data_IF_034199990691
#
_entry.id   IF_034199990691
#
_cell.length_a   1.000
_cell.length_b   1.000
_cell.length_c   1.000
_cell.angle_alpha   90.00
_cell.angle_beta   90.00
_cell.angle_gamma   90.00
#
_symmetry.space_group_name_H-M   'P 1'
#
loop_
_entity.id
_entity.type
_entity.pdbx_description
1 polymer ?
2 water ?
#
# COMPACT_ATOMS: atom_id res chain seq x y z
N UNK A 9 20.93 10.19 -24.80
CA UNK A 9 21.71 10.85 -23.73
C UNK A 9 20.77 11.42 -22.66
N UNK A 11 17.52 10.85 -22.87
CA UNK A 11 16.61 9.72 -22.78
C UNK A 11 17.30 8.59 -22.02
N UNK A 12 18.65 8.45 -22.19
CA UNK A 12 19.47 7.43 -21.51
C UNK A 12 19.43 7.72 -19.98
N UNK A 13 19.59 9.01 -19.59
CA UNK A 13 19.55 9.38 -18.17
C UNK A 13 18.13 9.20 -17.62
N UNK A 14 17.09 9.54 -18.43
CA UNK A 14 15.68 9.38 -18.04
C UNK A 14 15.34 7.88 -17.85
N UNK A 15 15.90 7.03 -18.71
CA UNK A 15 15.72 5.58 -18.66
C UNK A 15 16.38 5.01 -17.40
N UNK A 16 17.56 5.55 -17.00
CA UNK A 16 18.22 5.09 -15.78
C UNK A 16 17.39 5.43 -14.56
N UNK A 17 16.70 6.58 -14.58
CA UNK A 17 15.83 6.99 -13.47
C UNK A 17 14.59 6.10 -13.43
N UNK A 18 14.05 5.72 -14.62
CA UNK A 18 12.90 4.81 -14.64
C UNK A 18 13.30 3.49 -13.96
N UNK A 20 15.57 2.99 -11.63
CA UNK A 20 15.71 3.26 -10.19
C UNK A 20 14.34 3.26 -9.55
N UNK A 21 13.37 3.94 -10.19
CA UNK A 21 11.99 4.03 -9.72
C UNK A 21 11.35 2.64 -9.67
N UNK A 22 11.57 1.83 -10.72
CA UNK A 22 11.01 0.48 -10.75
C UNK A 22 11.63 -0.41 -9.66
N UNK A 23 12.97 -0.40 -9.56
CA UNK A 23 13.66 -1.20 -8.52
C UNK A 23 13.16 -0.84 -7.10
N UNK A 24 13.00 0.47 -6.81
CA UNK A 24 12.54 0.96 -5.49
C UNK A 24 11.08 0.52 -5.32
N UNK A 25 10.25 0.64 -6.38
CA UNK A 25 8.84 0.22 -6.34
C UNK A 25 8.74 -1.27 -5.99
N UNK A 26 9.58 -2.11 -6.62
CA UNK A 26 9.58 -3.56 -6.36
C UNK A 26 9.84 -3.85 -4.87
N UNK A 27 10.87 -3.20 -4.30
CA UNK A 27 11.26 -3.39 -2.90
C UNK A 27 10.22 -2.86 -1.93
N UNK A 28 9.76 -1.63 -2.15
CA UNK A 28 8.82 -0.97 -1.25
C UNK A 28 7.43 -1.68 -1.28
N UNK A 29 6.95 -2.11 -2.46
CA UNK A 29 5.63 -2.73 -2.55
C UNK A 29 5.61 -4.15 -1.94
N UNK A 30 6.74 -4.86 -1.96
CA UNK A 30 6.88 -6.17 -1.34
C UNK A 30 6.73 -6.04 0.20
N UNK A 31 7.40 -5.05 0.80
CA UNK A 31 7.35 -4.89 2.26
C UNK A 31 6.13 -4.14 2.77
N UNK A 32 5.55 -3.22 1.96
CA UNK A 32 4.41 -2.43 2.40
C UNK A 32 3.10 -3.24 2.37
N UNK A 33 2.89 -4.03 1.31
CA UNK A 33 1.67 -4.80 1.12
C UNK A 33 2.01 -6.28 1.34
N UNK A 34 1.80 -6.71 2.56
CA UNK A 34 2.06 -8.07 3.01
C UNK A 34 0.74 -8.80 3.01
N UNK A 35 0.43 -9.48 1.90
CA UNK A 35 -0.87 -10.13 1.68
C UNK A 35 -1.23 -11.10 2.79
N UNK A 36 -0.26 -11.92 3.26
CA UNK A 36 -0.57 -12.89 4.31
C UNK A 36 -0.84 -12.21 5.64
N UNK A 37 -0.14 -11.09 5.94
CA UNK A 37 -0.41 -10.34 7.17
C UNK A 37 -1.78 -9.69 7.10
N UNK A 38 -2.14 -9.15 5.91
CA UNK A 38 -3.46 -8.52 5.70
C UNK A 38 -4.55 -9.57 5.98
N UNK A 39 -4.42 -10.77 5.38
CA UNK A 39 -5.37 -11.86 5.63
C UNK A 39 -5.43 -12.23 7.12
N UNK A 40 -4.27 -12.24 7.82
CA UNK A 40 -4.24 -12.59 9.26
C UNK A 40 -4.98 -11.53 10.10
N UNK A 41 -4.81 -10.25 9.74
CA UNK A 41 -5.52 -9.14 10.43
C UNK A 41 -7.04 -9.29 10.21
N UNK A 42 -7.45 -9.64 9.00
CA UNK A 42 -8.90 -9.85 8.76
C UNK A 42 -9.43 -10.99 9.63
N UNK A 43 -8.66 -12.07 9.79
CA UNK A 43 -9.07 -13.16 10.65
C UNK A 43 -9.20 -12.72 12.11
N UNK A 44 -8.32 -11.80 12.56
CA UNK A 44 -8.34 -11.29 13.94
C UNK A 44 -9.58 -10.41 14.17
N UNK A 45 -10.22 -9.93 13.09
CA UNK A 45 -11.44 -9.12 13.19
C UNK A 45 -12.71 -9.99 13.29
N UNK A 46 -12.54 -11.32 13.15
CA UNK A 46 -13.70 -12.23 13.19
C UNK A 46 -14.46 -12.15 14.51
N UNK A 47 -15.78 -12.23 14.41
CA UNK A 47 -16.73 -12.14 15.53
C UNK A 47 -16.49 -13.23 16.60
N UNK A 48 -15.94 -14.39 16.20
CA UNK A 48 -15.74 -15.52 17.13
C UNK A 48 -14.32 -15.55 17.75
N UNK A 50 -11.67 -14.97 20.43
CA UNK A 50 -11.67 -14.54 21.84
C UNK A 50 -11.01 -13.16 21.94
N UNK A 51 -11.66 -12.25 22.64
CA UNK A 51 -11.19 -10.87 22.80
C UNK A 51 -9.75 -10.83 23.38
N UNK A 52 -9.43 -11.68 24.38
CA UNK A 52 -8.10 -11.69 25.02
C UNK A 52 -7.01 -12.31 24.13
N UNK A 53 -7.42 -12.94 23.00
CA UNK A 53 -6.47 -13.54 22.05
C UNK A 53 -5.99 -12.57 20.96
N UNK A 54 -6.59 -11.36 20.84
CA UNK A 54 -6.25 -10.42 19.77
C UNK A 54 -4.79 -9.96 19.88
N UNK A 55 -3.92 -10.25 18.91
CA UNK A 55 -2.53 -9.84 19.07
C UNK A 55 -2.24 -8.46 18.51
N UNK A 56 -1.13 -7.85 18.92
CA UNK A 56 -0.70 -6.57 18.33
C UNK A 56 -0.16 -6.89 16.94
N UNK A 57 -0.55 -6.12 15.94
CA UNK A 57 -0.02 -6.27 14.57
C UNK A 57 0.44 -4.90 14.13
N UNK A 58 1.75 -4.66 14.14
CA UNK A 58 2.32 -3.35 13.82
C UNK A 58 2.34 -3.06 12.33
N UNK A 59 2.16 -1.77 11.97
CA UNK A 59 2.23 -1.36 10.56
C UNK A 59 3.67 -1.54 10.08
N UNK A 60 3.91 -2.14 8.90
CA UNK A 60 5.31 -2.19 8.40
C UNK A 60 5.83 -0.78 8.14
N UNK A 61 7.09 -0.50 8.49
CA UNK A 61 7.68 0.83 8.27
C UNK A 61 8.83 0.64 7.29
N UNK A 62 8.67 1.16 6.09
CA UNK A 62 9.67 1.00 5.02
C UNK A 62 10.60 2.22 5.02
N UNK A 63 11.58 2.22 4.11
CA UNK A 63 12.51 3.36 4.02
C UNK A 63 11.72 4.64 3.74
N UNK A 64 11.96 5.70 4.53
CA UNK A 64 11.27 6.99 4.35
C UNK A 64 11.74 7.64 3.05
N UNK A 65 13.05 7.62 2.78
CA UNK A 65 13.55 8.23 1.54
C UNK A 65 13.01 7.44 0.31
N UNK A 66 12.88 6.11 0.41
CA UNK A 66 12.25 5.36 -0.71
C UNK A 66 10.79 5.80 -0.92
N UNK A 67 10.08 6.06 0.18
CA UNK A 67 8.69 6.54 0.16
C UNK A 67 8.62 7.89 -0.58
N UNK A 68 9.51 8.82 -0.22
CA UNK A 68 9.59 10.14 -0.88
C UNK A 68 9.85 9.96 -2.37
N UNK A 69 10.80 9.08 -2.73
CA UNK A 69 11.19 8.87 -4.11
C UNK A 69 10.01 8.37 -4.94
N UNK A 70 9.28 7.35 -4.47
CA UNK A 70 8.18 6.80 -5.26
C UNK A 70 6.92 7.69 -5.22
N UNK A 71 6.76 8.49 -4.16
CA UNK A 71 5.58 9.37 -3.99
C UNK A 71 5.63 10.55 -4.93
N UNK A 72 6.84 10.92 -5.37
CA UNK A 72 7.07 12.08 -6.23
C UNK A 72 7.74 11.66 -7.56
N UNK A 73 7.03 10.89 -8.44
CA UNK A 73 7.63 10.51 -9.73
C UNK A 73 8.06 11.74 -10.53
N UNK A 74 9.22 11.67 -11.14
CA UNK A 74 9.81 12.76 -11.92
C UNK A 74 9.15 13.02 -13.26
N UNK A 75 9.61 14.08 -13.93
CA UNK A 75 9.08 14.50 -15.24
C UNK A 75 9.60 13.61 -16.38
N UNK A 76 10.37 12.54 -16.06
CA UNK A 76 10.86 11.55 -17.05
C UNK A 76 9.64 10.71 -17.46
N UNK A 77 8.66 10.56 -16.56
CA UNK A 77 7.38 9.91 -16.88
C UNK A 77 6.51 10.93 -17.57
N UNK A 78 5.60 10.48 -18.44
CA UNK A 78 4.61 11.37 -19.05
C UNK A 78 3.76 11.97 -17.94
N UNK A 79 3.16 13.13 -18.19
CA UNK A 79 2.31 13.79 -17.18
C UNK A 79 1.18 12.84 -16.73
N UNK A 80 0.60 12.05 -17.67
CA UNK A 80 -0.44 11.09 -17.33
C UNK A 80 0.07 10.00 -16.40
N UNK A 81 1.20 9.35 -16.75
CA UNK A 81 1.80 8.27 -15.95
C UNK A 81 2.25 8.79 -14.58
N UNK A 82 2.82 10.02 -14.55
CA UNK A 82 3.27 10.69 -13.33
C UNK A 82 2.09 10.89 -12.37
N UNK A 83 0.94 11.39 -12.90
CA UNK A 83 -0.26 11.61 -12.09
C UNK A 83 -0.85 10.29 -11.57
N UNK A 84 -0.94 9.28 -12.43
CA UNK A 84 -1.48 7.98 -12.02
C UNK A 84 -0.57 7.31 -10.97
N UNK A 85 0.76 7.41 -11.10
CA UNK A 85 1.67 6.82 -10.10
C UNK A 85 1.55 7.58 -8.77
N UNK A 86 1.52 8.91 -8.82
CA UNK A 86 1.42 9.75 -7.61
C UNK A 86 0.10 9.47 -6.87
N UNK A 87 -1.02 9.38 -7.61
CA UNK A 87 -2.35 9.12 -7.05
C UNK A 87 -2.41 7.74 -6.38
N UNK A 88 -1.99 6.68 -7.10
CA UNK A 88 -2.05 5.31 -6.57
C UNK A 88 -1.16 5.12 -5.34
N UNK A 89 0.05 5.73 -5.31
CA UNK A 89 0.92 5.63 -4.14
C UNK A 89 0.34 6.41 -2.95
N UNK A 90 -0.20 7.61 -3.22
CA UNK A 90 -0.83 8.42 -2.17
C UNK A 90 -1.97 7.68 -1.49
N UNK A 91 -2.84 7.04 -2.29
CA UNK A 91 -3.96 6.25 -1.81
C UNK A 91 -3.47 5.01 -1.10
N UNK A 92 -2.40 4.37 -1.63
CA UNK A 92 -1.83 3.17 -0.99
C UNK A 92 -1.24 3.50 0.40
N UNK A 93 -0.47 4.59 0.54
CA UNK A 93 0.10 4.97 1.84
C UNK A 93 -1.00 5.33 2.86
N UNK A 94 -2.05 6.04 2.43
CA UNK A 94 -3.16 6.40 3.32
C UNK A 94 -3.94 5.15 3.73
N UNK A 95 -4.14 4.20 2.77
CA UNK A 95 -4.88 2.94 2.99
C UNK A 95 -4.14 2.02 3.94
N UNK A 96 -2.79 1.98 3.83
CA UNK A 96 -1.94 1.17 4.73
C UNK A 96 -2.11 1.69 6.13
N UNK A 97 -2.03 3.02 6.28
CA UNK A 97 -2.16 3.65 7.60
C UNK A 97 -3.53 3.32 8.22
N UNK A 98 -4.58 3.48 7.44
CA UNK A 98 -5.94 3.23 7.91
C UNK A 98 -6.12 1.76 8.30
N UNK A 99 -5.62 0.82 7.46
CA UNK A 99 -5.78 -0.61 7.71
C UNK A 99 -5.19 -1.02 9.06
N UNK A 100 -3.94 -0.61 9.34
CA UNK A 100 -3.29 -0.99 10.59
C UNK A 100 -3.77 -0.17 11.76
N UNK A 101 -4.08 1.13 11.57
CA UNK A 101 -4.61 1.93 12.68
C UNK A 101 -6.02 1.46 13.08
N UNK A 102 -6.88 1.11 12.09
CA UNK A 102 -8.23 0.60 12.39
C UNK A 102 -8.14 -0.68 13.23
N UNK A 103 -7.21 -1.57 12.91
CA UNK A 103 -7.05 -2.82 13.69
C UNK A 103 -6.57 -2.48 15.12
N UNK A 104 -5.63 -1.54 15.26
CA UNK A 104 -5.18 -1.12 16.61
C UNK A 104 -6.39 -0.61 17.42
N UNK A 105 -7.19 0.29 16.85
CA UNK A 105 -8.40 0.83 17.49
C UNK A 105 -9.34 -0.29 17.89
N UNK A 106 -9.62 -1.19 16.94
CA UNK A 106 -10.49 -2.34 17.14
C UNK A 106 -10.02 -3.17 18.33
N UNK A 107 -8.74 -3.57 18.35
CA UNK A 107 -8.22 -4.41 19.44
C UNK A 107 -8.39 -3.74 20.82
N UNK A 108 -8.07 -2.45 20.93
CA UNK A 108 -8.20 -1.72 22.21
C UNK A 108 -9.66 -1.58 22.65
N UNK A 109 -10.57 -1.35 21.69
CA UNK A 109 -12.01 -1.20 21.91
C UNK A 109 -12.63 -2.55 22.31
N UNK A 111 -10.82 -5.17 23.81
CA UNK A 111 -10.17 -5.57 25.08
C UNK A 111 -10.53 -4.70 26.28
N UNK A 112 -10.98 -3.45 26.07
CA UNK A 112 -11.36 -2.61 27.22
C UNK A 112 -12.88 -2.64 27.40
N UNK A 113 -13.58 -3.54 26.67
CA UNK A 113 -15.03 -3.79 26.73
C UNK A 113 -15.90 -2.61 26.25
N UNK A 114 -15.31 -1.67 25.46
CA UNK A 114 -16.08 -0.55 24.87
C UNK A 114 -17.17 -1.06 23.92
N UNK A 115 -16.98 -2.27 23.32
CA UNK A 115 -17.96 -2.87 22.41
C UNK A 115 -19.31 -3.11 23.09
N UNK A 116 -19.31 -3.32 24.41
CA UNK A 116 -20.55 -3.56 25.18
C UNK A 116 -21.38 -2.27 25.22
N UNK A 117 -20.71 -1.10 25.20
CA UNK A 117 -21.36 0.21 25.29
C UNK A 117 -22.07 0.64 23.98
N UNK A 118 -21.60 0.21 22.80
CA UNK A 118 -22.23 0.59 21.53
C UNK A 118 -22.78 -0.65 20.77
N UNK A 119 -22.96 -1.78 21.48
CA UNK A 119 -23.45 -3.05 20.95
C UNK A 119 -22.73 -3.42 19.63
N UNK A 120 -21.39 -3.40 19.65
CA UNK A 120 -20.51 -3.74 18.52
C UNK A 120 -20.70 -2.86 17.26
N UNK A 121 -21.26 -1.63 17.38
CA UNK A 121 -21.46 -0.74 16.22
C UNK A 121 -20.11 -0.37 15.59
N UNK A 122 -19.12 0.01 16.43
CA UNK A 122 -17.80 0.33 15.88
C UNK A 122 -17.11 -0.94 15.36
N UNK A 123 -17.33 -2.11 16.02
CA UNK A 123 -16.75 -3.38 15.55
C UNK A 123 -17.18 -3.66 14.11
N UNK A 124 -18.50 -3.54 13.82
CA UNK A 124 -19.03 -3.80 12.47
C UNK A 124 -18.58 -2.74 11.47
N UNK A 125 -18.50 -1.45 11.90
CA UNK A 125 -18.02 -0.38 11.00
C UNK A 125 -16.58 -0.68 10.56
N UNK A 126 -15.73 -1.06 11.52
CA UNK A 126 -14.32 -1.38 11.27
C UNK A 126 -14.21 -2.64 10.39
N UNK A 127 -14.98 -3.69 10.69
CA UNK A 127 -14.91 -4.92 9.85
C UNK A 127 -15.23 -4.61 8.39
N UNK A 128 -16.29 -3.82 8.13
CA UNK A 128 -16.66 -3.51 6.75
C UNK A 128 -15.56 -2.71 6.04
N UNK A 129 -14.99 -1.73 6.73
CA UNK A 129 -13.97 -0.84 6.17
C UNK A 129 -12.66 -1.60 5.95
N UNK A 130 -12.29 -2.48 6.88
CA UNK A 130 -11.06 -3.28 6.74
C UNK A 130 -11.14 -4.20 5.54
N UNK A 131 -12.34 -4.78 5.26
CA UNK A 131 -12.50 -5.66 4.09
C UNK A 131 -12.28 -4.86 2.81
N UNK A 132 -12.88 -3.67 2.73
CA UNK A 132 -12.73 -2.81 1.56
C UNK A 132 -11.27 -2.38 1.36
N UNK A 133 -10.59 -1.99 2.46
CA UNK A 133 -9.18 -1.59 2.43
C UNK A 133 -8.28 -2.72 1.98
N UNK A 134 -8.55 -3.96 2.44
CA UNK A 134 -7.71 -5.12 2.08
C UNK A 134 -7.73 -5.37 0.56
N UNK A 135 -8.90 -5.21 -0.08
CA UNK A 135 -9.04 -5.37 -1.54
C UNK A 135 -8.27 -4.24 -2.24
N UNK A 136 -8.47 -2.98 -1.76
CA UNK A 136 -7.86 -1.77 -2.33
C UNK A 136 -6.32 -1.80 -2.25
N UNK A 137 -5.74 -2.35 -1.14
CA UNK A 137 -4.28 -2.44 -0.99
C UNK A 137 -3.66 -3.25 -2.11
N UNK A 138 -4.26 -4.42 -2.42
CA UNK A 138 -3.77 -5.29 -3.50
C UNK A 138 -4.01 -4.64 -4.88
N UNK A 139 -5.12 -3.85 -5.02
CA UNK A 139 -5.46 -3.18 -6.29
C UNK A 139 -4.44 -2.09 -6.61
N UNK A 140 -4.10 -1.21 -5.62
CA UNK A 140 -3.12 -0.13 -5.86
C UNK A 140 -1.77 -0.68 -6.23
N UNK A 141 -1.33 -1.75 -5.55
CA UNK A 141 -0.04 -2.40 -5.81
C UNK A 141 0.01 -2.92 -7.25
N UNK A 142 -1.05 -3.62 -7.69
CA UNK A 142 -1.11 -4.16 -9.06
C UNK A 142 -1.19 -3.02 -10.09
N UNK A 143 -2.00 -1.96 -9.83
CA UNK A 143 -2.09 -0.82 -10.74
C UNK A 143 -0.69 -0.19 -10.95
N UNK A 144 0.09 0.00 -9.88
CA UNK A 144 1.46 0.60 -9.98
C UNK A 144 2.35 -0.28 -10.87
N UNK A 145 2.39 -1.61 -10.64
CA UNK A 145 3.18 -2.51 -11.48
C UNK A 145 2.71 -2.48 -12.93
N UNK A 146 1.38 -2.40 -13.15
CA UNK A 146 0.83 -2.37 -14.52
C UNK A 146 1.19 -1.09 -15.26
N UNK A 147 1.29 0.05 -14.57
CA UNK A 147 1.72 1.30 -15.21
C UNK A 147 3.21 1.19 -15.59
N UNK A 148 4.01 0.68 -14.67
CA UNK A 148 5.47 0.65 -14.82
C UNK A 148 6.01 -0.37 -15.81
N UNK A 149 5.53 -1.63 -15.80
CA UNK A 149 6.21 -2.66 -16.62
C UNK A 149 6.29 -2.26 -18.14
N UNK A 150 5.31 -1.61 -18.84
CA UNK A 150 5.57 -1.21 -20.25
C UNK A 150 6.61 -0.09 -20.39
N UNK A 151 6.64 0.86 -19.41
CA UNK A 151 7.62 1.97 -19.38
C UNK A 151 9.03 1.40 -19.15
N UNK A 152 9.14 0.40 -18.26
CA UNK A 152 10.37 -0.30 -17.91
C UNK A 152 10.94 -0.96 -19.18
N UNK A 153 10.05 -1.60 -19.99
CA UNK A 153 10.45 -2.22 -21.26
C UNK A 153 11.01 -1.13 -22.19
N UNK A 154 10.36 0.04 -22.18
CA UNK A 154 10.76 1.20 -22.97
C UNK A 154 12.13 1.71 -22.54
N UNK A 155 12.41 1.66 -21.21
CA UNK A 155 13.68 2.07 -20.62
C UNK A 155 14.79 1.09 -21.00
N UNK A 156 14.46 -0.21 -21.01
CA UNK A 156 15.41 -1.25 -21.40
C UNK A 156 15.81 -1.06 -22.88
N UNK A 157 14.86 -0.66 -23.75
CA UNK A 157 15.14 -0.35 -25.17
C UNK A 157 16.18 0.78 -25.25
N UNK A 158 15.95 1.89 -24.52
CA UNK A 158 16.86 3.04 -24.51
C UNK A 158 18.25 2.65 -24.00
N UNK A 159 18.31 1.76 -22.99
CA UNK A 159 19.59 1.36 -22.36
C UNK A 159 20.33 0.20 -23.04
N UNK A 160 19.77 -0.42 -24.08
CA UNK A 160 20.45 -1.52 -24.78
C UNK A 160 21.17 -1.00 -26.05
N UNK A 161 22.52 -0.84 -26.02
CA UNK A 161 23.23 -0.33 -27.21
C UNK A 161 23.55 -1.46 -28.19
#
# INVERSE_FOLDING_TARGET
GSHVXDSSSXSVENANEVXKYYDTSLKILKDLVNENEIKAVLGYLDQKXPVDSLPVVSQPVVSVQDTVFVSNPGNYFSENDRQNLKENYGRLFRSISAFYENYKTYRLYXQDQSYKKDNNALADKIRKEELLLSIALSEYKQVIFDILTPIVEGAKITLTPIKGNVKDK
#
